data_IF_771612976465
#
_entry.id   IF_771612976465
#
_cell.length_a   1.000
_cell.length_b   1.000
_cell.length_c   1.000
_cell.angle_alpha   90.00
_cell.angle_beta   90.00
_cell.angle_gamma   90.00
#
_symmetry.space_group_name_H-M   'P 1'
#
loop_
_entity.id
_entity.type
_entity.pdbx_description
1 polymer ?
#
# COMPACT_ATOMS: atom_id res chain seq x y z
N UNK A 1 5.47 8.32 19.30
CA UNK A 1 6.51 7.93 17.76
C UNK A 1 6.07 8.36 17.31
N UNK A 2 6.84 9.35 16.42
CA UNK A 2 5.61 9.48 15.06
C UNK A 2 5.21 8.48 13.86
N UNK A 3 4.46 8.31 13.01
CA UNK A 3 4.07 7.18 12.22
C UNK A 3 5.59 7.26 11.07
N UNK A 4 6.30 8.00 10.71
CA UNK A 4 7.59 7.78 10.03
C UNK A 4 8.67 6.91 10.61
N UNK A 5 8.86 7.31 11.78
CA UNK A 5 9.94 6.58 12.86
C UNK A 5 9.28 5.13 13.39
N UNK A 6 8.08 4.63 12.80
CA UNK A 6 7.38 3.12 13.29
C UNK A 6 7.24 2.78 11.42
N UNK A 7 7.46 3.42 10.62
CA UNK A 7 7.34 2.77 9.34
C UNK A 7 8.75 2.06 9.05
N UNK A 8 10.13 3.39 9.15
CA UNK A 8 11.24 2.88 9.36
C UNK A 8 11.71 1.93 10.14
N UNK A 9 11.32 2.05 11.29
CA UNK A 9 11.49 0.73 11.99
C UNK A 9 11.33 -0.90 11.38
N UNK A 10 9.86 -0.65 10.49
CA UNK A 10 9.48 -2.09 10.18
C UNK A 10 10.11 -2.30 9.12
N UNK A 11 9.85 -1.06 8.62
CA UNK A 11 11.08 -2.20 6.82
C UNK A 11 12.79 -2.34 7.60
N UNK A 12 13.20 -1.48 8.34
CA UNK A 12 14.62 -2.22 8.35
C UNK A 12 14.57 -3.25 9.00
N UNK A 13 13.68 -4.29 9.81
CA UNK A 13 13.20 -5.64 10.17
C UNK A 13 13.08 -6.67 9.54
N UNK A 14 12.30 -5.81 8.24
CA UNK A 14 12.04 -6.91 7.18
C UNK A 14 12.84 -7.16 5.99
N UNK A 15 13.33 -6.55 5.49
CA UNK A 15 13.81 -6.08 4.40
C UNK A 15 15.34 -5.43 3.93
N UNK A 16 16.58 -6.43 4.08
CA UNK A 16 17.76 -6.31 4.36
C UNK A 16 17.63 -5.03 2.47
N UNK A 17 18.20 -4.26 2.91
CA UNK A 17 18.68 -3.46 1.33
C UNK A 17 17.05 -2.35 0.55
N UNK A 18 16.91 -1.45 1.08
CA UNK A 18 17.42 -0.17 -0.01
C UNK A 18 16.73 1.51 0.63
N UNK A 19 17.76 2.68 0.66
CA UNK A 19 17.47 3.61 0.79
C UNK A 19 17.15 4.27 2.33
N UNK A 20 18.36 4.93 2.62
CA UNK A 20 17.90 5.64 3.83
C UNK A 20 17.29 6.80 2.67
N UNK A 21 16.43 7.51 4.00
CA UNK A 21 15.69 8.81 3.56
C UNK A 21 15.49 9.68 2.26
N UNK A 22 14.29 10.33 3.14
CA UNK A 22 13.26 11.44 1.99
C UNK A 22 12.71 10.79 0.94
N UNK A 23 11.19 10.63 1.17
CA UNK A 23 10.35 10.25 0.26
C UNK A 23 10.37 9.88 -1.24
N UNK A 24 10.85 8.59 -1.36
CA UNK A 24 11.07 8.42 -2.48
C UNK A 24 9.43 7.46 -2.21
N UNK A 25 8.26 7.73 -1.94
CA UNK A 25 7.19 7.21 -2.60
C UNK A 25 7.35 6.65 -3.70
N UNK A 26 8.38 5.63 -4.15
CA UNK A 26 8.70 5.00 -5.95
C UNK A 26 7.30 4.03 -5.64
N UNK A 27 7.44 3.75 -6.67
CA UNK A 27 6.10 1.96 -6.77
C UNK A 27 6.39 1.29 -5.87
N UNK A 28 7.65 0.70 -5.75
CA UNK A 28 8.43 0.08 -4.81
C UNK A 28 8.03 -0.09 -3.13
N UNK A 29 7.77 1.13 -2.99
CA UNK A 29 7.50 1.83 -1.69
C UNK A 29 6.32 1.57 -1.04
N UNK A 30 5.36 2.16 -1.77
CA UNK A 30 3.89 2.04 -2.13
C UNK A 30 3.51 0.11 -2.91
N UNK A 31 3.93 -0.26 -3.19
CA UNK A 31 3.83 -1.84 -3.24
C UNK A 31 3.95 -2.36 -1.61
N UNK A 32 4.88 -2.22 -1.30
CA UNK A 32 5.24 -2.60 -0.01
C UNK A 32 4.57 -2.25 1.47
N UNK A 33 3.99 -1.01 0.65
CA UNK A 33 3.02 -0.22 2.06
C UNK A 33 1.32 -1.19 1.68
N UNK A 34 1.35 -1.23 0.48
CA UNK A 34 -0.25 -1.94 0.56
C UNK A 34 0.14 -3.52 0.75
N UNK A 35 0.99 -4.42 0.17
CA UNK A 35 0.81 -5.55 0.15
C UNK A 35 1.17 -5.88 1.57
N UNK A 36 1.36 -5.12 2.64
CA UNK A 36 1.71 -5.44 4.05
C UNK A 36 -0.10 -4.61 4.77
N UNK A 37 -0.56 -4.51 4.45
CA UNK A 37 -1.97 -3.74 4.76
C UNK A 37 -2.33 -3.98 6.26
N UNK A 38 -2.37 -5.32 6.83
CA UNK A 38 -2.40 -5.29 8.23
C UNK A 38 -1.48 -4.55 9.13
N UNK A 39 -0.34 -4.11 8.68
CA UNK A 39 0.66 -3.75 9.66
C UNK A 39 0.86 -2.53 9.44
N UNK A 40 0.35 -2.05 8.07
CA UNK A 40 0.48 -0.70 7.74
C UNK A 40 -0.40 0.32 8.46
N UNK A 41 -2.26 -0.39 8.62
CA UNK A 41 -3.07 0.11 8.91
C UNK A 41 -3.29 0.24 10.44
N UNK A 42 -2.07 -0.49 11.41
CA UNK A 42 -1.59 -0.70 12.29
C UNK A 42 -0.35 0.58 12.94
N UNK A 43 -0.10 0.99 11.88
CA UNK A 43 1.20 1.62 11.89
C UNK A 43 0.27 2.87 11.72
N UNK A 44 -0.48 2.94 10.51
CA UNK A 44 -1.44 4.75 10.57
C UNK A 44 -2.19 4.77 10.99
N UNK A 45 -2.80 4.03 11.29
CA UNK A 45 -4.39 4.21 11.70
C UNK A 45 -5.42 4.23 11.19
N UNK A 46 -5.23 3.92 9.60
CA UNK A 46 -6.43 3.67 8.92
C UNK A 46 -6.93 2.19 8.58
N UNK A 47 -8.20 2.30 8.46
CA UNK A 47 -8.74 1.47 8.61
C UNK A 47 -8.27 0.12 7.39
N UNK A 48 -7.92 -1.44 7.78
CA UNK A 48 -7.03 -2.45 6.88
C UNK A 48 -8.51 -2.63 6.02
N UNK A 49 -9.91 -2.65 5.88
CA UNK A 49 -10.17 -2.82 4.53
C UNK A 49 -10.24 -1.95 3.23
N UNK A 50 -10.47 -0.31 3.62
CA UNK A 50 -9.77 0.67 3.24
C UNK A 50 -8.29 0.07 2.39
N UNK A 51 -7.23 0.08 3.10
CA UNK A 51 -6.27 -0.56 2.81
C UNK A 51 -6.28 -1.76 1.78
N UNK A 52 -7.21 -2.69 2.53
CA UNK A 52 -7.26 -3.91 1.22
C UNK A 52 -7.86 -3.32 -0.19
N UNK A 53 -8.53 -2.88 -0.36
CA UNK A 53 -9.80 -1.91 -0.96
C UNK A 53 -8.76 -1.25 -1.77
N UNK A 54 -8.21 -0.40 -1.75
CA UNK A 54 -7.06 0.26 -2.83
C UNK A 54 -5.54 -0.49 -3.23
N UNK A 55 -5.39 -1.54 -2.22
CA UNK A 55 -4.31 -2.68 -3.11
C UNK A 55 -4.62 -3.23 -4.46
N UNK A 56 -6.03 -3.84 -4.39
CA UNK A 56 -6.62 -3.94 -5.33
C UNK A 56 -7.19 -3.38 -6.29
N UNK A 57 -7.71 -2.43 -6.27
CA UNK A 57 -7.51 -1.18 -7.37
C UNK A 57 -6.49 -0.64 -7.90
N UNK A 58 -4.92 -0.52 -7.12
CA UNK A 58 -3.63 -0.25 -7.92
C UNK A 58 -3.29 -1.72 -8.51
N UNK A 59 -3.24 -2.90 -8.00
CA UNK A 59 -2.93 -3.69 -8.48
C UNK A 59 -3.62 -3.93 -9.60
N UNK A 60 -4.84 -4.09 -10.09
CA UNK A 60 -5.96 -4.16 -11.41
C UNK A 60 -5.54 -3.05 -12.05
N UNK A 61 -5.00 -1.74 -11.92
CA UNK A 61 -4.65 -0.90 -12.89
C UNK A 61 -3.55 -0.98 -13.20
N UNK A 62 -2.81 -1.85 -12.73
CA UNK A 62 -1.15 -2.08 -13.10
C UNK A 62 -1.02 -3.42 -13.56
N UNK A 63 -2.35 -4.12 -13.91
CA UNK A 63 -1.75 -5.68 -14.48
C UNK A 63 -1.78 -5.80 -15.46
N UNK A 64 -1.79 -4.63 -16.34
CA UNK A 64 -1.28 -4.96 -17.92
C UNK A 64 -2.58 -5.46 -18.63
N UNK A 65 -3.40 -6.35 -17.64
CA UNK A 65 -4.47 -7.13 -18.39
C UNK A 65 -5.86 -6.30 -18.74
N UNK A 66 -6.92 -6.57 -19.91
CA UNK A 66 -8.12 -5.77 -20.33
C UNK A 66 -9.15 -5.89 -18.98
N UNK A 67 -8.84 -4.62 -18.05
CA UNK A 67 -10.30 -4.36 -17.11
C UNK A 67 -11.55 -4.55 -17.39
N UNK A 68 -12.62 -4.97 -16.66
CA UNK A 68 -14.09 -4.91 -16.61
C UNK A 68 -14.29 -3.44 -16.02
N UNK A 69 -14.38 -2.56 -16.74
CA UNK A 69 -14.88 -0.98 -16.30
C UNK A 69 -15.70 -1.08 -15.54
N UNK A 70 -17.15 -1.99 -15.73
CA UNK A 70 -18.41 -1.57 -15.19
C UNK A 70 -18.33 -2.43 -13.59
N UNK A 71 -17.46 -3.29 -13.26
CA UNK A 71 -16.63 -4.00 -12.03
C UNK A 71 -16.17 -3.28 -11.39
N UNK A 72 -14.91 -2.81 -12.06
CA UNK A 72 -13.67 -2.03 -11.49
C UNK A 72 -14.52 -0.33 -11.07
N UNK A 73 -15.46 0.55 -11.89
CA UNK A 73 -16.30 1.09 -11.17
C UNK A 73 -16.94 1.06 -9.90
N UNK A 74 -17.54 -0.13 -10.18
CA UNK A 74 -18.62 -0.18 -9.28
C UNK A 74 -17.81 -0.78 -7.76
N UNK A 75 -16.88 -1.60 -7.95
CA UNK A 75 -15.73 -1.83 -6.81
C UNK A 75 -15.03 -0.18 -6.24
N UNK A 76 -14.75 0.77 -7.56
CA UNK A 76 -13.97 1.10 -6.46
C UNK A 76 -14.80 2.42 -6.31
N UNK A 77 -16.44 2.68 -6.45
CA UNK A 77 -17.08 3.43 -5.53
C UNK A 77 -17.95 3.11 -4.21
N UNK A 78 -17.93 1.87 -4.09
CA UNK A 78 -18.30 0.98 -2.68
C UNK A 78 -16.79 1.31 -1.94
N UNK A 79 -15.84 1.52 -2.59
CA UNK A 79 -14.25 1.32 -1.22
C UNK A 79 -14.12 2.76 -0.80
#
# INVERSE_FOLDING_TARGET
MSMQHAWIQYISLNIYYKLLLNTCNDGNTARCFFENADISSSITGVDVVIMKRFRTILKTMASGYTINLKLFEEYSLKT
#
